data_IF_758779869898
#
_entry.id   IF_758779869898
#
_cell.length_a   1.000
_cell.length_b   1.000
_cell.length_c   1.000
_cell.angle_alpha   90.00
_cell.angle_beta   90.00
_cell.angle_gamma   90.00
#
_symmetry.space_group_name_H-M   'P 1'
#
loop_
_entity.id
_entity.type
_entity.pdbx_description
1 polymer ?
#
# COMPACT_ATOMS: atom_id res chain seq x y z
N UNK A 1 1.87 14.01 -9.82
CA UNK A 1 1.95 12.45 -9.33
C UNK A 1 0.86 10.93 -9.97
N UNK A 2 0.96 10.35 -10.15
CA UNK A 2 0.11 9.14 -10.60
C UNK A 2 -0.96 8.75 -9.48
N UNK A 3 -1.63 9.19 -8.63
CA UNK A 3 -2.12 8.02 -7.93
C UNK A 3 -2.73 7.07 -8.16
N UNK A 4 -2.73 6.12 -7.55
CA UNK A 4 -2.76 4.40 -7.49
C UNK A 4 -1.91 4.14 -8.45
N UNK A 5 -0.72 4.24 -8.98
CA UNK A 5 0.07 3.32 -9.31
C UNK A 5 1.39 2.86 -8.35
N UNK A 6 1.30 3.48 -7.17
CA UNK A 6 2.37 3.19 -5.95
C UNK A 6 2.34 1.58 -6.03
N UNK A 7 1.12 0.65 -5.96
CA UNK A 7 0.72 -0.57 -5.14
C UNK A 7 1.47 -1.26 -6.69
N UNK A 8 1.39 -1.18 -7.93
CA UNK A 8 1.30 -1.93 -9.12
C UNK A 8 3.10 -1.82 -9.86
N UNK A 9 3.43 -0.43 -9.40
CA UNK A 9 5.27 0.22 -9.51
C UNK A 9 5.62 -0.90 -8.37
N UNK A 10 5.25 -1.31 -7.09
CA UNK A 10 6.03 -2.17 -5.92
C UNK A 10 5.87 -3.02 -6.30
N UNK A 11 4.47 -3.77 -7.28
CA UNK A 11 4.56 -5.56 -7.37
C UNK A 11 5.56 -5.99 -8.96
N UNK A 12 5.64 -4.63 -9.88
CA UNK A 12 6.56 -4.73 -10.70
C UNK A 12 7.67 -4.99 -10.42
N UNK A 13 8.33 -4.10 -9.26
CA UNK A 13 9.81 -4.29 -8.46
C UNK A 13 9.59 -5.49 -7.45
N UNK A 14 8.69 -6.02 -7.06
CA UNK A 14 8.56 -7.23 -6.13
C UNK A 14 9.00 -8.74 -6.87
N UNK A 15 8.71 -8.43 -7.88
CA UNK A 15 9.27 -10.21 -9.23
C UNK A 15 10.29 -10.44 -9.27
N UNK A 16 11.26 -9.36 -9.31
CA UNK A 16 12.71 -9.03 -10.01
C UNK A 16 13.12 -8.98 -8.28
N UNK A 17 12.72 -8.68 -7.04
CA UNK A 17 13.68 -8.41 -6.09
C UNK A 17 13.63 -9.61 -5.14
N UNK A 18 15.05 -9.74 -4.36
CA UNK A 18 15.31 -11.07 -3.56
C UNK A 18 14.62 -10.28 -2.09
N UNK A 19 14.47 -9.06 -1.75
CA UNK A 19 14.34 -8.60 -0.41
C UNK A 19 12.93 -8.34 -0.52
N UNK A 20 12.48 -8.00 0.57
CA UNK A 20 10.96 -7.58 1.02
C UNK A 20 10.50 -6.41 0.05
N UNK A 21 9.36 -6.48 -0.10
CA UNK A 21 8.96 -5.36 -0.97
C UNK A 21 8.03 -4.22 -0.16
N UNK A 22 7.89 -3.52 0.35
CA UNK A 22 6.77 -3.00 1.26
C UNK A 22 6.17 -1.60 0.15
N UNK A 23 4.81 -1.81 0.31
CA UNK A 23 4.42 -0.82 -0.97
C UNK A 23 3.19 0.28 0.06
N UNK A 24 3.32 1.17 0.87
CA UNK A 24 2.58 2.27 1.62
C UNK A 24 1.67 2.62 0.37
N UNK A 25 0.18 2.71 0.27
CA UNK A 25 -0.62 3.34 0.14
C UNK A 25 -1.85 4.16 0.71
N UNK A 26 -2.50 5.09 0.20
CA UNK A 26 -3.88 4.86 1.00
C UNK A 26 -5.49 4.73 0.35
N UNK A 27 -6.00 4.51 1.32
CA UNK A 27 -7.40 4.45 0.84
C UNK A 27 -8.27 4.61 -0.90
N UNK A 28 -8.18 5.78 -1.12
CA UNK A 28 -8.40 6.63 -2.08
C UNK A 28 -7.42 6.27 -3.22
N UNK A 29 -5.46 6.16 -2.75
CA UNK A 29 -5.12 5.50 -3.68
C UNK A 29 -6.07 4.27 -4.19
N UNK A 30 -6.14 3.33 -3.74
CA UNK A 30 -6.07 1.86 -3.93
C UNK A 30 -7.56 2.16 -4.92
N UNK A 31 -8.62 2.62 -4.69
CA UNK A 31 -9.74 2.64 -5.44
C UNK A 31 -9.69 3.76 -6.52
N UNK A 32 -8.40 3.98 -6.62
CA UNK A 32 -8.27 4.72 -8.18
C UNK A 32 -8.23 3.61 -9.14
N UNK A 33 -7.40 2.51 -8.59
CA UNK A 33 -6.77 1.63 -9.57
C UNK A 33 -7.12 0.38 -8.91
N UNK A 34 -8.30 0.07 -7.98
CA UNK A 34 -8.89 -1.02 -7.39
C UNK A 34 -8.54 -2.34 -8.88
N UNK A 35 -8.86 -2.55 -9.81
CA UNK A 35 -8.81 -3.56 -10.45
C UNK A 35 -6.75 -3.89 -10.29
N UNK A 36 -5.98 -3.15 -10.67
CA UNK A 36 -4.44 -3.38 -10.52
C UNK A 36 -4.39 -4.50 -9.21
N UNK A 37 -5.16 -4.59 -8.20
CA UNK A 37 -5.02 -5.51 -6.83
C UNK A 37 -5.20 -7.23 -7.23
N UNK A 38 -6.05 -7.36 -8.40
CA UNK A 38 -6.58 -8.81 -8.95
C UNK A 38 -5.10 -8.82 -9.22
N UNK A 39 -4.39 -8.48 -10.23
CA UNK A 39 -2.89 -8.83 -11.03
C UNK A 39 -2.34 -8.71 -9.64
N UNK A 40 -1.97 -8.21 -8.95
CA UNK A 40 -0.99 -7.62 -7.93
C UNK A 40 -1.49 -8.99 -6.78
N UNK A 41 -2.30 -9.66 -6.63
CA UNK A 41 -3.15 -10.79 -5.87
C UNK A 41 -2.40 -11.79 -6.21
N UNK A 42 -2.62 -12.10 -8.20
CA UNK A 42 -2.08 -12.93 -8.25
C UNK A 42 -0.35 -13.27 -8.72
N UNK A 43 0.23 -12.20 -9.12
CA UNK A 43 1.13 -12.31 -9.68
C UNK A 43 2.41 -12.04 -8.77
N UNK A 44 2.35 -11.38 -7.72
CA UNK A 44 3.19 -10.88 -6.49
C UNK A 44 3.61 -11.97 -6.09
N UNK A 45 4.92 -12.20 -5.77
CA UNK A 45 5.42 -12.92 -4.94
C UNK A 45 5.37 -12.76 -3.27
N UNK A 46 6.10 -13.98 -2.78
CA UNK A 46 6.04 -13.98 -1.18
C UNK A 46 6.66 -12.91 -0.23
N UNK A 47 7.07 -12.07 -0.89
CA UNK A 47 7.98 -11.13 -0.42
C UNK A 47 7.25 -9.70 -0.99
N UNK A 48 6.02 -9.84 -0.77
CA UNK A 48 5.55 -8.56 -1.57
C UNK A 48 4.37 -8.23 -0.54
N UNK A 49 4.35 -6.85 0.40
CA UNK A 49 3.90 -6.75 1.56
C UNK A 49 3.34 -5.13 1.15
N UNK A 50 1.64 -5.06 1.10
CA UNK A 50 1.10 -4.10 0.91
C UNK A 50 0.07 -3.08 2.10
N UNK A 51 0.53 -2.27 2.70
CA UNK A 51 -0.16 -1.46 3.48
C UNK A 51 -1.20 -0.64 3.22
N UNK A 52 -2.06 -0.45 3.87
CA UNK A 52 -3.39 0.74 3.63
C UNK A 52 -3.29 1.44 4.70
N UNK A 53 -2.99 2.60 4.44
CA UNK A 53 -3.27 4.11 5.38
C UNK A 53 -4.80 4.30 4.91
N UNK A 54 -5.38 3.94 6.08
CA UNK A 54 -6.82 4.53 5.56
C UNK A 54 -7.57 5.57 6.12
N UNK A 55 -7.92 6.52 6.45
CA UNK A 55 -8.75 7.64 6.47
C UNK A 55 -9.90 8.33 6.19
N UNK A 56 -10.30 7.50 5.19
CA UNK A 56 -11.60 7.46 4.51
C UNK A 56 -11.69 9.18 3.88
N UNK A 57 -10.57 9.33 3.60
CA UNK A 57 -10.66 10.45 2.59
C UNK A 57 -8.94 11.03 1.80
N UNK A 58 -9.47 11.95 1.04
CA UNK A 58 -8.79 12.30 -0.01
C UNK A 58 -7.77 13.62 0.10
N UNK A 59 -7.29 13.47 1.03
CA UNK A 59 -6.32 14.53 2.08
C UNK A 59 -5.77 15.37 1.33
N UNK A 60 -4.85 14.52 0.01
CA UNK A 60 -4.17 15.34 -1.01
C UNK A 60 -4.61 16.61 -1.82
N UNK A 61 -5.98 15.85 -2.35
CA UNK A 61 -6.73 16.37 -3.14
C UNK A 61 -7.67 17.18 -2.95
N UNK A 62 -7.88 17.80 -1.89
CA UNK A 62 -9.01 18.48 -0.94
C UNK A 62 -9.94 17.80 -0.34
N UNK A 63 -9.74 16.59 0.58
CA UNK A 63 -10.41 16.08 1.59
C UNK A 63 -11.85 15.56 1.88
N UNK A 64 -12.33 15.25 0.20
CA UNK A 64 -13.27 14.31 0.16
C UNK A 64 -13.03 13.09 0.50
N UNK A 65 -14.71 12.64 0.93
CA UNK A 65 -14.66 11.33 1.32
C UNK A 65 -13.84 10.46 0.53
N UNK A 66 -13.62 9.55 0.31
CA UNK A 66 -13.25 7.91 -0.48
C UNK A 66 -14.39 7.00 -0.21
N UNK A 67 -15.36 7.17 0.73
CA UNK A 67 -15.79 6.11 0.72
C UNK A 67 -15.61 4.52 1.25
N UNK A 68 -14.55 4.58 1.49
CA UNK A 68 -13.85 3.33 1.88
C UNK A 68 -14.48 2.57 2.94
N UNK A 69 -14.91 3.31 4.08
CA UNK A 69 -15.49 2.64 5.29
C UNK A 69 -16.58 1.78 4.73
N UNK A 70 -17.44 1.85 3.67
CA UNK A 70 -18.48 0.56 2.99
C UNK A 70 -17.26 -0.56 2.57
N UNK A 71 -16.01 -0.47 2.75
CA UNK A 71 -15.78 -1.54 2.26
C UNK A 71 -14.83 -2.33 2.71
N UNK A 72 -14.92 -3.71 2.82
CA UNK A 72 -14.72 -4.99 3.20
C UNK A 72 -13.54 -5.48 2.81
N UNK A 73 -12.19 -4.84 3.45
CA UNK A 73 -11.02 -5.49 3.17
C UNK A 73 -10.08 -6.49 2.85
N UNK A 74 -10.69 -7.25 4.24
CA UNK A 74 -10.08 -8.55 4.58
C UNK A 74 -10.61 -9.17 3.13
N UNK A 75 -11.94 -9.32 3.18
CA UNK A 75 -12.92 -10.09 2.05
C UNK A 75 -12.39 -10.01 0.57
N UNK A 76 -12.26 -8.57 0.66
CA UNK A 76 -12.30 -8.13 -1.06
C UNK A 76 -10.13 -8.61 -0.85
N UNK A 77 -9.80 -8.43 -0.44
CA UNK A 77 -8.35 -8.49 -0.65
C UNK A 77 -8.02 -10.57 -1.19
N UNK A 78 -8.49 -11.17 0.14
CA UNK A 78 -9.08 -12.88 0.23
C UNK A 78 -9.42 -13.07 -1.73
N UNK A 79 -10.73 -12.24 -2.06
CA UNK A 79 -11.18 -12.53 -3.14
C UNK A 79 -9.90 -12.12 -4.77
N UNK A 80 -9.02 -11.29 -4.37
CA UNK A 80 -8.48 -10.74 -5.38
C UNK A 80 -7.11 -11.20 -5.24
N UNK A 81 -7.01 -12.25 -4.46
CA UNK A 81 -5.73 -13.41 -4.50
C UNK A 81 -4.89 -13.17 -3.36
N UNK A 82 -4.47 -12.14 -2.22
CA UNK A 82 -3.60 -11.80 -1.23
C UNK A 82 -3.86 -13.22 -0.58
N UNK A 83 -2.62 -13.65 -0.17
CA UNK A 83 -2.96 -14.62 0.59
C UNK A 83 -3.55 -14.44 2.18
N UNK A 84 -2.95 -13.37 2.62
CA UNK A 84 -2.88 -12.88 4.02
C UNK A 84 -3.36 -11.59 4.12
N UNK A 85 -4.28 -11.61 5.10
CA UNK A 85 -4.59 -9.93 5.73
C UNK A 85 -4.52 -9.48 7.07
N UNK A 86 -4.47 -8.62 7.33
CA UNK A 86 -3.61 -8.11 8.80
C UNK A 86 -4.38 -6.97 9.58
N UNK A 87 -5.16 -6.29 10.20
CA UNK A 87 -5.99 -5.25 10.69
C UNK A 87 -5.06 -4.55 11.60
N UNK A 88 -4.91 -3.52 12.06
CA UNK A 88 -4.65 -2.45 13.12
C UNK A 88 -5.68 -1.36 13.48
N UNK A 89 -6.63 -1.88 14.75
CA UNK A 89 -7.48 -0.65 14.80
C UNK A 89 -7.28 0.09 16.17
N UNK A 90 -6.10 -0.22 17.11
CA UNK A 90 -5.92 0.36 18.44
C UNK A 90 -4.81 -0.89 19.31
N UNK A 91 -5.02 -1.27 19.40
CA UNK A 91 -3.80 -2.36 20.35
C UNK A 91 -3.16 -3.41 19.65
N UNK A 92 -1.80 -3.51 20.08
CA UNK A 92 -1.06 -4.63 19.58
C UNK A 92 -0.30 -4.13 18.28
N UNK A 93 -0.04 -2.89 18.29
CA UNK A 93 0.38 -2.39 16.72
C UNK A 93 1.94 -3.35 16.68
N UNK A 94 2.99 -3.32 17.18
CA UNK A 94 4.10 -3.70 17.25
C UNK A 94 3.76 -5.05 16.94
N UNK A 95 3.07 -6.15 17.79
CA UNK A 95 3.24 -7.48 17.38
C UNK A 95 2.38 -7.91 15.84
N UNK A 96 1.48 -6.64 15.47
CA UNK A 96 0.48 -7.25 14.29
C UNK A 96 1.56 -6.53 13.11
N UNK A 97 2.41 -5.55 13.37
CA UNK A 97 3.18 -5.12 12.39
C UNK A 97 4.81 -6.24 12.27
N UNK A 98 5.13 -6.74 13.35
CA UNK A 98 6.14 -8.17 13.00
C UNK A 98 5.67 -9.28 12.49
N UNK A 99 4.38 -9.84 12.99
CA UNK A 99 3.53 -10.70 12.56
C UNK A 99 3.10 -10.70 10.80
N UNK A 100 3.12 -9.30 10.10
CA UNK A 100 2.79 -9.32 8.93
C UNK A 100 4.34 -9.06 8.10
N UNK A 101 5.23 -8.27 8.70
CA UNK A 101 6.40 -8.60 8.12
C UNK A 101 7.12 -9.90 8.31
N UNK A 102 7.18 -10.81 9.19
CA UNK A 102 7.76 -11.77 8.82
C UNK A 102 6.40 -13.23 8.16
N UNK A 103 5.50 -12.91 8.12
CA UNK A 103 4.42 -13.53 6.88
C UNK A 103 4.91 -13.49 5.41
N UNK A 104 5.13 -14.70 5.25
CA UNK A 104 5.11 -15.14 3.44
C UNK A 104 3.52 -14.17 2.42
N UNK A 105 3.83 -13.09 1.50
CA UNK A 105 2.90 -12.59 0.97
C UNK A 105 2.72 -13.48 -0.54
N UNK A 106 1.84 -12.42 -0.81
CA UNK A 106 1.40 -11.71 -1.35
C UNK A 106 0.56 -11.08 0.34
N UNK A 107 0.77 -10.34 0.91
CA UNK A 107 0.15 -9.89 2.75
C UNK A 107 -0.43 -8.37 2.71
N UNK A 108 -1.62 -8.33 2.64
CA UNK A 108 -1.99 -6.60 2.72
C UNK A 108 -2.24 -6.53 4.15
N UNK A 109 -1.90 -5.45 4.88
CA UNK A 109 -1.98 -4.74 5.80
C UNK A 109 -3.18 -3.60 5.63
N UNK A 110 -3.97 -3.89 7.12
CA UNK A 110 -4.63 -2.11 7.03
C UNK A 110 -4.61 -1.73 8.02
N UNK A 111 -4.17 -0.25 7.92
CA UNK A 111 -4.24 0.65 9.32
C UNK A 111 -5.27 1.93 8.94
N UNK A 112 -6.20 1.78 10.14
CA UNK A 112 -7.13 3.00 10.35
C UNK A 112 -6.15 4.00 10.86
N UNK A 113 -6.25 5.35 10.18
CA UNK A 113 -5.30 6.34 10.78
C UNK A 113 -6.48 7.54 10.75
N UNK A 114 -6.43 8.33 11.38
CA UNK A 114 -6.81 9.77 11.63
C UNK A 114 -7.06 10.70 10.79
N UNK A 115 -7.73 11.45 9.76
CA UNK A 115 -7.60 12.61 9.55
C UNK A 115 -6.38 13.78 10.07
N UNK A 116 -6.06 14.25 8.76
CA UNK A 116 -4.91 15.30 9.52
C UNK A 116 -3.42 15.37 8.39
N UNK A 117 -3.01 16.30 8.29
CA UNK A 117 -1.57 16.61 7.49
C UNK A 117 -1.03 17.04 8.50
N UNK A 118 0.42 17.33 8.39
CA UNK A 118 1.31 17.74 9.09
C UNK A 118 1.61 18.85 8.37
N UNK A 119 1.89 20.06 8.72
CA UNK A 119 1.55 21.81 8.75
C UNK A 119 2.57 21.83 7.52
N UNK A 120 3.97 21.25 7.47
CA UNK A 120 5.03 21.58 6.95
C UNK A 120 5.82 20.33 5.55
N UNK A 121 4.77 19.50 5.27
CA UNK A 121 4.95 18.32 4.45
C UNK A 121 5.88 18.84 2.69
N UNK A 122 7.45 18.79 2.66
CA UNK A 122 8.32 19.13 1.75
C UNK A 122 7.88 18.17 0.34
N UNK A 123 7.53 18.46 -0.52
CA UNK A 123 7.64 17.37 -1.83
C UNK A 123 8.87 17.27 -2.39
N UNK A 124 9.25 16.05 -2.86
CA UNK A 124 10.46 15.74 -3.36
C UNK A 124 10.83 17.08 -5.20
N UNK A 125 11.71 17.40 -4.94
CA UNK A 125 11.56 18.83 -6.41
C UNK A 125 12.54 17.64 -7.15
N UNK A 126 12.96 17.06 -7.24
CA UNK A 126 13.85 16.14 -8.45
C UNK A 126 13.24 14.97 -8.99
N UNK A 127 12.22 14.64 -9.52
CA UNK A 127 11.67 13.25 -9.55
C UNK A 127 12.48 12.75 -10.78
N UNK A 128 13.96 13.41 -11.75
CA UNK A 128 14.31 12.52 -12.46
C UNK A 128 15.92 11.59 -11.66
N UNK A 129 15.96 12.31 -10.68
CA UNK A 129 17.05 11.81 -9.98
C UNK A 129 16.20 10.92 -8.79
N UNK A 130 15.19 11.12 -8.69
CA UNK A 130 14.25 9.93 -7.96
C UNK A 130 14.58 8.39 -8.49
N UNK A 131 13.72 9.26 -10.12
CA UNK A 131 13.49 7.50 -10.77
C UNK A 131 14.74 6.84 -11.13
N UNK A 132 15.89 7.91 -11.19
CA UNK A 132 17.15 7.36 -11.78
C UNK A 132 17.71 6.20 -10.30
N UNK A 133 17.99 6.97 -9.06
CA UNK A 133 18.07 5.96 -8.39
C UNK A 133 17.05 5.28 -8.17
N UNK A 134 16.10 5.23 -8.12
CA UNK A 134 15.22 3.54 -8.17
C UNK A 134 15.64 2.71 -9.37
N UNK A 135 15.99 3.17 -10.17
CA UNK A 135 16.17 2.20 -11.73
C UNK A 135 17.72 1.82 -11.14
N UNK A 136 18.89 2.19 -10.59
CA UNK A 136 19.89 1.96 -10.23
C UNK A 136 19.80 0.98 -9.20
N UNK A 137 18.87 0.96 -8.33
CA UNK A 137 18.79 0.02 -7.40
C UNK A 137 18.84 -1.46 -7.98
N UNK A 138 19.57 -2.31 -7.23
CA UNK A 138 19.91 -3.78 -7.49
C UNK A 138 18.73 -4.84 -7.33
N UNK A 139 17.92 -5.40 -7.67
CA UNK A 139 17.01 -6.22 -7.26
C UNK A 139 17.31 -6.98 -5.79
#
# INVERSE_FOLDING_TARGET
>A
GGMGHSASVAAGYSLKSKKDTICLDGDGSILMHLGSMRTIGHLSKKNFKHIILNNNSHESVGGQPTYSEGINFKNLSKSLGYKNFFEIKNKDMTKIIKKFLTTKGPSLLEVKIQNGSLEKLSRPKNLINIKRKFMNLKP
#
